data_IF_705603766370
#
_entry.id   IF_705603766370
#
_cell.length_a   1.000
_cell.length_b   1.000
_cell.length_c   1.000
_cell.angle_alpha   90.00
_cell.angle_beta   90.00
_cell.angle_gamma   90.00
#
_symmetry.space_group_name_H-M   'P 1'
#
loop_
_entity.id
_entity.type
_entity.pdbx_description
1 polymer ?
#
# COMPACT_ATOMS: atom_id res chain seq x y z
N UNK A 1 3.35 17.26 -6.14
CA UNK A 1 2.67 15.95 -5.94
C UNK A 1 1.87 15.37 -7.46
N UNK A 2 1.07 15.72 -7.53
CA UNK A 2 0.15 15.00 -8.88
C UNK A 2 1.06 15.20 -9.91
N UNK A 3 1.67 15.94 -10.51
CA UNK A 3 2.57 15.82 -11.86
C UNK A 3 3.62 14.49 -11.52
N UNK A 4 4.48 14.78 -10.25
CA UNK A 4 5.19 13.86 -10.34
C UNK A 4 4.72 11.83 -10.89
N UNK A 5 3.55 11.57 -10.04
CA UNK A 5 2.82 10.32 -10.55
C UNK A 5 1.80 10.46 -11.81
N UNK A 6 2.47 11.28 -12.59
CA UNK A 6 1.67 10.62 -14.29
C UNK A 6 2.44 9.67 -14.43
N UNK A 7 1.70 9.51 -16.33
CA UNK A 7 2.29 8.31 -17.15
C UNK A 7 3.88 8.04 -17.12
N UNK A 8 4.74 8.59 -16.96
CA UNK A 8 6.09 8.47 -16.93
C UNK A 8 6.24 7.70 -15.63
N UNK A 9 5.92 8.01 -14.32
CA UNK A 9 6.53 6.96 -13.08
C UNK A 9 5.90 5.63 -13.25
N UNK A 10 4.81 5.50 -14.27
CA UNK A 10 4.44 4.41 -14.55
C UNK A 10 4.86 3.72 -15.49
N UNK A 11 5.65 3.98 -16.28
CA UNK A 11 6.59 3.66 -17.50
C UNK A 11 8.02 3.78 -18.16
N UNK A 12 8.78 4.08 -16.94
CA UNK A 12 10.07 3.84 -16.94
C UNK A 12 10.55 4.94 -16.89
N UNK A 13 9.58 6.17 -16.23
CA UNK A 13 10.68 7.72 -16.03
C UNK A 13 11.86 7.29 -14.73
N UNK A 14 12.58 8.60 -15.05
CA UNK A 14 13.63 8.50 -14.32
C UNK A 14 13.78 8.54 -12.36
N UNK A 15 12.39 8.83 -11.92
CA UNK A 15 11.83 8.73 -10.70
C UNK A 15 11.61 7.86 -10.22
N UNK A 16 11.28 6.99 -10.92
CA UNK A 16 10.48 5.36 -10.59
C UNK A 16 11.32 3.84 -10.95
N UNK A 17 10.87 3.15 -9.71
CA UNK A 17 11.56 1.71 -9.44
C UNK A 17 10.97 1.17 -11.03
N UNK A 18 9.12 1.26 -11.68
CA UNK A 18 8.76 0.96 -12.71
C UNK A 18 9.20 0.89 -13.94
N UNK A 19 9.76 -0.22 -14.50
CA UNK A 19 10.20 0.29 -16.26
C UNK A 19 8.75 -0.05 -16.93
N UNK A 20 7.42 -0.77 -16.09
CA UNK A 20 6.40 -0.68 -17.23
C UNK A 20 5.37 -1.58 -16.09
N UNK A 21 4.68 -0.68 -15.40
CA UNK A 21 3.77 -0.74 -14.79
C UNK A 21 2.28 -2.03 -14.99
N UNK A 22 1.80 -1.92 -16.10
CA UNK A 22 1.32 -2.51 -16.87
C UNK A 22 1.53 -3.96 -16.86
N UNK A 23 2.67 -4.00 -17.31
CA UNK A 23 2.95 -5.59 -17.98
C UNK A 23 4.07 -6.31 -16.57
N UNK A 24 3.86 -5.46 -15.30
CA UNK A 24 4.13 -6.54 -14.32
C UNK A 24 3.54 -7.50 -13.94
N UNK A 25 4.63 -8.78 -13.28
CA UNK A 25 3.95 -9.80 -13.01
C UNK A 25 2.83 -9.54 -11.41
N UNK A 26 2.00 -8.73 -11.29
CA UNK A 26 0.71 -8.46 -10.06
C UNK A 26 0.68 -9.51 -9.20
N UNK A 27 0.72 -10.98 -10.25
CA UNK A 27 0.46 -12.25 -8.85
C UNK A 27 1.67 -12.52 -8.41
N UNK A 28 2.89 -12.33 -8.26
CA UNK A 28 4.07 -12.11 -7.83
C UNK A 28 4.18 -11.06 -7.34
N UNK A 29 3.84 -9.90 -7.40
CA UNK A 29 4.13 -8.51 -6.54
C UNK A 29 2.46 -8.77 -5.86
N UNK A 30 1.93 -9.18 -5.72
CA UNK A 30 0.57 -8.93 -4.26
C UNK A 30 0.46 -10.44 -3.65
N UNK A 31 1.51 -11.43 -4.24
CA UNK A 31 1.36 -12.58 -3.84
C UNK A 31 1.45 -12.49 -1.74
N UNK A 32 2.22 -11.35 -1.46
CA UNK A 32 1.91 -11.59 0.04
C UNK A 32 0.80 -10.89 0.47
N UNK A 33 0.43 -9.85 0.09
CA UNK A 33 -1.10 -9.25 0.25
C UNK A 33 -2.17 -10.49 0.50
N UNK A 34 -2.20 -10.99 -0.82
CA UNK A 34 -3.23 -12.10 -1.10
C UNK A 34 -3.11 -13.40 0.14
N UNK A 35 -1.99 -13.63 0.27
CA UNK A 35 -1.76 -14.61 1.61
C UNK A 35 -2.25 -14.10 2.47
N UNK A 36 -2.14 -13.03 2.74
CA UNK A 36 -2.87 -12.41 4.35
C UNK A 36 -4.49 -12.76 4.25
N UNK A 37 -5.11 -12.35 3.32
CA UNK A 37 -6.42 -12.36 2.88
C UNK A 37 -6.95 -13.98 2.77
N UNK A 38 -5.90 -14.86 2.14
CA UNK A 38 -6.34 -16.23 2.25
C UNK A 38 -6.13 -17.27 3.72
N UNK A 39 -5.06 -17.21 4.41
CA UNK A 39 -4.83 -17.42 5.68
C UNK A 39 -5.55 -17.21 6.99
N UNK A 40 -5.82 -15.80 6.59
CA UNK A 40 -6.58 -15.52 7.86
C UNK A 40 -8.22 -15.04 7.29
N UNK A 41 -8.72 -15.41 6.48
CA UNK A 41 -9.93 -15.59 5.68
C UNK A 41 -10.54 -14.15 6.01
N UNK A 42 -10.08 -13.11 5.67
CA UNK A 42 -10.40 -11.37 5.47
C UNK A 42 -11.42 -11.69 4.60
N UNK A 43 -12.55 -11.48 5.20
CA UNK A 43 -13.77 -10.54 4.05
C UNK A 43 -14.21 -9.71 4.40
N UNK A 44 -15.08 -9.18 3.73
CA UNK A 44 -16.42 -7.42 4.25
C UNK A 44 -16.97 -7.59 3.49
N UNK A 45 -17.96 -5.98 3.89
CA UNK A 45 -18.59 -5.89 3.24
C UNK A 45 -17.75 -4.47 2.19
N UNK A 46 -16.48 -3.51 3.05
CA UNK A 46 -16.14 -2.71 2.77
C UNK A 46 -14.88 -2.54 2.41
N UNK A 47 -13.98 -2.63 1.57
CA UNK A 47 -12.53 -2.69 1.47
C UNK A 47 -12.34 -0.71 0.88
N UNK A 48 -11.25 -0.55 1.25
CA UNK A 48 -10.34 0.74 0.23
C UNK A 48 -8.52 0.44 0.81
N UNK A 49 -8.59 0.57 -1.11
CA UNK A 49 -7.11 0.46 -1.57
C UNK A 49 -6.91 2.07 -1.63
N UNK A 50 -5.89 2.51 -0.32
CA UNK A 50 -5.20 3.74 -0.53
C UNK A 50 -4.34 3.52 -1.54
N UNK A 51 -3.87 4.45 -2.55
CA UNK A 51 -3.09 4.50 -3.77
C UNK A 51 -3.22 3.37 -5.11
N UNK A 52 -4.78 2.88 -5.01
CA UNK A 52 -4.72 1.97 -6.12
C UNK A 52 -3.93 1.90 -6.79
N UNK A 53 -3.23 2.75 -7.58
CA UNK A 53 -2.69 2.21 -8.84
C UNK A 53 -3.84 2.66 -10.60
N UNK A 54 -3.36 1.54 -11.02
CA UNK A 54 -4.52 0.89 -12.21
C UNK A 54 -5.62 -0.23 -11.72
N UNK A 55 -5.90 -0.56 -10.00
CA UNK A 55 -6.66 -1.42 -9.52
C UNK A 55 -6.09 -2.48 -9.63
N UNK A 56 -5.07 -3.30 -10.30
CA UNK A 56 -4.70 -4.58 -10.16
C UNK A 56 -4.87 -5.38 -8.67
N UNK A 57 -4.38 -4.52 -7.60
CA UNK A 57 -5.13 -5.21 -6.24
C UNK A 57 -5.97 -5.38 -5.76
N UNK A 58 -7.24 -3.96 -6.45
CA UNK A 58 -8.67 -4.35 -6.04
C UNK A 58 -9.34 -5.59 -7.05
N UNK A 59 -9.03 -5.63 -8.10
CA UNK A 59 -9.61 -6.89 -9.03
C UNK A 59 -9.32 -7.57 -8.58
N UNK A 60 -8.05 -8.09 -7.36
CA UNK A 60 -8.09 -8.99 -6.47
C UNK A 60 -8.66 -9.23 -5.94
N UNK A 61 -9.11 -8.20 -4.65
CA UNK A 61 -9.40 -8.70 -3.58
C UNK A 61 -11.10 -8.54 -3.63
N UNK A 62 -11.58 -7.81 -5.20
CA UNK A 62 -12.95 -7.95 -5.21
C UNK A 62 -13.79 -9.16 -5.08
N UNK A 63 -13.48 -10.57 -5.12
CA UNK A 63 -14.08 -11.54 -4.34
C UNK A 63 -14.35 -11.56 -2.76
N UNK A 64 -13.56 -10.64 -2.25
CA UNK A 64 -13.29 -11.20 -0.79
C UNK A 64 -14.25 -9.66 -0.34
N UNK A 65 -15.01 -8.88 -1.10
CA UNK A 65 -15.53 -8.11 -0.77
C UNK A 65 -16.82 -7.33 -1.21
N UNK A 66 -17.96 -7.14 -0.48
CA UNK A 66 -19.07 -6.93 -1.37
C UNK A 66 -19.29 -5.09 -2.38
N UNK A 67 -18.16 -4.24 -1.62
CA UNK A 67 -17.88 -2.80 -1.97
C UNK A 67 -16.77 -2.70 -1.82
N UNK A 68 -15.92 -2.17 -3.11
CA UNK A 68 -14.55 -2.25 -3.33
C UNK A 68 -14.52 -0.78 -3.55
N UNK A 69 -13.56 0.05 -2.76
CA UNK A 69 -13.43 1.75 -2.79
C UNK A 69 -11.75 1.14 -2.90
N UNK A 70 -11.12 2.74 -3.81
CA UNK A 70 -9.85 2.86 -3.98
C UNK A 70 -9.63 4.47 -4.26
N UNK A 71 -8.64 4.88 -4.06
CA UNK A 71 -8.38 6.31 -4.68
C UNK A 71 -6.45 5.98 -4.83
N UNK A 72 -6.69 7.26 -6.22
CA UNK A 72 -5.07 7.31 -6.21
C UNK A 72 -4.91 8.82 -6.39
N UNK A 73 -3.68 9.60 -6.37
CA UNK A 73 -3.58 11.07 -6.37
C UNK A 73 -2.86 11.06 -8.17
N UNK A 74 -3.00 10.14 -8.85
CA UNK A 74 -2.70 9.97 -10.03
C UNK A 74 -3.97 10.08 -11.20
N UNK A 75 -4.37 10.80 -11.94
CA UNK A 75 -5.87 11.24 -12.63
C UNK A 75 -5.49 9.83 -13.52
N UNK A 76 -4.35 9.75 -14.61
CA UNK A 76 -3.57 8.78 -15.17
C UNK A 76 -3.87 7.56 -14.93
N UNK A 77 -3.30 7.20 -13.19
CA UNK A 77 -3.35 6.05 -12.72
C UNK A 77 -4.93 5.26 -12.45
N UNK A 78 -6.00 6.56 -12.16
CA UNK A 78 -7.36 6.38 -11.96
C UNK A 78 -8.31 5.93 -13.39
N UNK A 79 -7.97 6.63 -14.13
CA UNK A 79 -8.46 6.49 -15.79
C UNK A 79 -8.27 4.84 -16.13
N UNK A 80 -7.22 4.47 -15.78
CA UNK A 80 -6.55 2.97 -15.81
C UNK A 80 -7.04 2.09 -15.41
N UNK A 81 -7.68 2.13 -13.92
CA UNK A 81 -8.18 1.46 -12.66
C UNK A 81 -9.83 1.56 -13.38
N UNK A 82 -10.73 2.50 -13.81
CA UNK A 82 -11.86 2.12 -14.13
C UNK A 82 -11.74 1.20 -15.57
N UNK A 83 -11.25 1.00 -16.36
CA UNK A 83 -10.96 0.30 -17.98
C UNK A 83 -10.63 -1.07 -16.91
N UNK A 84 -10.22 -1.48 -16.02
CA UNK A 84 -9.76 -2.62 -15.33
C UNK A 84 -10.53 -3.28 -14.49
N UNK A 85 -11.41 -2.37 -13.84
CA UNK A 85 -12.46 -2.90 -12.34
C UNK A 85 -13.31 -1.45 -12.68
N UNK A 86 -14.04 -1.80 -13.70
CA UNK A 86 -15.35 -0.07 -13.88
C UNK A 86 -16.74 -0.48 -12.62
N UNK A 87 -16.80 -1.69 -11.84
CA UNK A 87 -17.58 -1.93 -10.61
C UNK A 87 -16.68 -1.37 -9.32
N UNK A 88 -15.64 -0.75 -9.68
CA UNK A 88 -15.12 -0.31 -7.99
C UNK A 88 -15.65 1.37 -7.98
N UNK A 89 -15.51 1.80 -7.06
CA UNK A 89 -15.84 3.10 -6.31
C UNK A 89 -14.32 3.87 -6.44
N UNK A 90 -14.22 4.58 -7.63
CA UNK A 90 -12.94 5.10 -7.75
C UNK A 90 -12.89 6.70 -7.49
N UNK A 91 -11.97 6.83 -6.92
CA UNK A 91 -11.51 8.89 -6.45
C UNK A 91 -9.99 9.08 -6.72
N UNK A 92 -9.94 10.43 -7.49
CA UNK A 92 -8.84 11.07 -7.25
C UNK A 92 -8.64 12.06 -6.21
N UNK A 93 -8.05 11.45 -5.41
CA UNK A 93 -7.71 11.81 -3.98
C UNK A 93 -6.01 11.89 -3.38
N UNK A 94 -5.85 12.68 -3.06
CA UNK A 94 -4.63 13.20 -2.29
C UNK A 94 -4.56 12.42 -0.72
N UNK A 95 -3.78 11.52 -0.89
CA UNK A 95 -3.67 11.38 0.97
C UNK A 95 -2.86 12.18 1.92
N UNK A 96 -2.20 13.06 1.54
CA UNK A 96 -2.27 14.62 2.51
C UNK A 96 -3.37 15.37 2.57
N UNK A 97 -4.39 15.29 1.74
CA UNK A 97 -5.92 16.31 2.12
C UNK A 97 -6.21 15.23 2.89
N UNK A 98 -7.58 16.19 2.99
CA UNK A 98 -8.87 15.61 3.61
C UNK A 98 -9.28 14.30 3.04
N UNK A 99 -9.55 13.24 3.50
CA UNK A 99 -10.37 11.74 3.29
C UNK A 99 -11.94 12.17 3.51
N UNK A 100 -12.16 12.20 2.11
CA UNK A 100 -13.90 12.20 1.88
C UNK A 100 -14.48 10.82 2.24
N UNK A 101 -14.06 10.39 3.41
CA UNK A 101 -14.61 9.34 4.01
C UNK A 101 -15.56 9.15 5.69
N UNK A 102 -16.22 8.48 5.94
CA UNK A 102 -16.50 8.38 7.28
C UNK A 102 -15.29 7.69 8.30
N UNK A 103 -15.27 8.17 9.63
CA UNK A 103 -14.23 7.17 10.65
C UNK A 103 -14.79 5.94 10.47
N UNK A 104 -14.50 4.97 11.30
CA UNK A 104 -15.35 3.76 11.35
C UNK A 104 -16.03 3.15 10.51
N UNK A 105 -15.56 3.02 9.00
CA UNK A 105 -16.60 2.53 7.86
C UNK A 105 -16.00 1.51 6.99
N UNK A 106 -14.56 1.50 7.12
CA UNK A 106 -14.27 0.34 5.88
C UNK A 106 -13.40 -1.00 6.76
N UNK A 107 -13.97 -2.44 6.29
CA UNK A 107 -13.61 -3.92 7.33
C UNK A 107 -12.15 -3.66 7.04
N UNK A 108 -11.88 -3.20 5.70
CA UNK A 108 -10.50 -3.67 4.99
C UNK A 108 -9.65 -2.34 4.83
N UNK A 109 -8.46 -2.10 4.99
CA UNK A 109 -7.93 -1.12 4.62
C UNK A 109 -6.18 -1.77 3.76
N UNK A 110 -6.13 -1.39 2.74
CA UNK A 110 -4.44 -1.60 2.00
C UNK A 110 -4.12 -0.51 1.90
N UNK A 111 -2.65 -0.36 2.17
CA UNK A 111 -1.68 0.69 1.46
C UNK A 111 -0.54 -0.02 1.37
N UNK A 112 -0.62 -0.36 -0.39
CA UNK A 112 0.58 -0.68 -0.60
C UNK A 112 1.82 -0.01 -1.31
N UNK A 113 2.75 0.16 -0.62
CA UNK A 113 3.84 1.13 -1.41
C UNK A 113 3.33 2.83 -1.87
N UNK A 114 2.72 2.89 -0.37
CA UNK A 114 1.94 4.52 -0.94
C UNK A 114 2.61 5.21 0.56
N UNK A 115 2.29 4.83 1.79
CA UNK A 115 2.69 5.99 2.91
C UNK A 115 4.09 6.41 2.74
N UNK A 116 5.11 5.46 2.24
CA UNK A 116 6.44 6.43 2.43
C UNK A 116 6.85 7.19 0.84
N UNK A 117 5.56 7.71 0.48
CA UNK A 117 5.71 8.66 -0.61
C UNK A 117 5.08 10.21 0.15
N UNK A 118 4.70 9.92 1.09
CA UNK A 118 3.69 11.76 1.62
C UNK A 118 4.82 12.20 2.64
N UNK A 119 4.45 13.01 2.79
CA UNK A 119 5.60 13.87 3.46
C UNK A 119 5.41 13.65 5.29
N UNK A 120 4.50 13.42 5.41
CA UNK A 120 4.54 12.65 6.52
C UNK A 120 3.59 11.23 7.19
N UNK A 121 4.50 10.29 6.83
CA UNK A 121 4.03 9.03 7.28
C UNK A 121 2.95 8.33 8.08
N UNK A 122 3.40 8.98 9.33
CA UNK A 122 2.59 9.09 10.51
C UNK A 122 1.11 9.24 10.50
N UNK A 123 1.07 10.86 10.08
CA UNK A 123 -0.46 11.36 9.81
C UNK A 123 -1.34 10.73 8.75
N UNK A 124 -0.61 10.60 7.66
CA UNK A 124 -1.26 9.46 6.55
C UNK A 124 -1.87 8.37 7.19
N UNK A 125 -0.89 7.52 7.58
CA UNK A 125 -1.39 5.90 8.64
C UNK A 125 -2.32 6.86 9.67
N UNK A 126 -2.71 7.62 10.44
CA UNK A 126 -3.37 7.96 11.45
C UNK A 126 -4.62 8.04 10.90
N UNK A 127 -4.41 8.82 10.03
CA UNK A 127 -5.79 9.19 8.89
C UNK A 127 -6.59 7.84 8.54
N UNK A 128 -6.01 7.32 7.86
CA UNK A 128 -6.12 5.43 7.17
C UNK A 128 -6.59 4.72 8.72
N UNK A 129 -6.13 4.94 9.66
CA UNK A 129 -6.71 4.02 11.21
C UNK A 129 -7.80 4.29 11.52
N UNK A 130 -8.18 5.41 11.45
CA UNK A 130 -8.99 6.10 11.37
C UNK A 130 -10.36 5.87 10.68
N UNK A 131 -10.06 5.62 9.21
CA UNK A 131 -11.58 5.71 8.37
C UNK A 131 -11.43 3.55 8.78
N UNK A 132 -10.71 3.20 9.18
CA UNK A 132 -10.69 1.48 9.50
C UNK A 132 -11.92 1.14 10.48
N UNK A 133 -13.04 0.51 10.82
CA UNK A 133 -13.79 0.22 11.63
C UNK A 133 -12.92 -0.48 12.82
N UNK A 134 -13.97 -0.96 14.14
CA UNK A 134 -13.37 -1.61 15.35
C UNK A 134 -13.15 -2.73 14.75
N UNK A 135 -12.25 -4.20 15.05
CA UNK A 135 -12.06 -4.95 13.99
C UNK A 135 -11.74 -5.11 13.17
N UNK A 136 -11.18 -4.21 12.66
CA UNK A 136 -11.14 -3.96 10.78
C UNK A 136 -9.57 -4.78 10.72
N UNK A 137 -9.19 -4.81 9.53
CA UNK A 137 -8.02 -5.14 9.38
C UNK A 137 -7.37 -4.04 8.45
N UNK A 138 -6.06 -3.86 8.57
CA UNK A 138 -5.17 -2.68 7.82
C UNK A 138 -4.29 -3.45 7.44
N UNK A 139 -3.71 -3.74 6.16
CA UNK A 139 -2.46 -4.32 5.02
C UNK A 139 -1.66 -3.15 4.86
N UNK A 140 -0.78 -3.36 5.13
CA UNK A 140 0.66 -1.88 4.42
C UNK A 140 1.52 -2.92 4.11
N UNK A 141 2.20 -2.44 2.79
CA UNK A 141 3.89 -2.67 2.66
C UNK A 141 4.28 -1.14 2.46
N UNK A 142 5.37 -1.42 3.07
CA UNK A 142 6.28 -0.02 2.70
C UNK A 142 8.16 -0.52 3.10
N UNK A 143 8.64 -0.12 1.76
CA UNK A 143 10.68 -0.23 2.51
C UNK A 143 10.53 0.29 4.16
N UNK A 144 11.72 -0.12 4.51
CA UNK A 144 11.95 -0.24 5.90
C UNK A 144 13.53 0.62 5.92
N UNK A 145 13.90 1.45 6.52
CA UNK A 145 15.25 1.90 6.37
C UNK A 145 15.97 1.48 7.58
N UNK A 146 16.31 -0.10 7.38
CA UNK A 146 17.46 -0.88 8.05
C UNK A 146 18.37 -1.42 7.17
N UNK A 147 19.30 -2.15 7.78
CA UNK A 147 19.98 -2.88 6.75
C UNK A 147 19.38 -3.97 6.22
N UNK A 148 19.51 -4.20 4.91
CA UNK A 148 20.92 -3.84 3.83
C UNK A 148 19.93 -2.24 3.42
N UNK A 149 19.25 -2.07 3.15
CA UNK A 149 18.51 -0.88 2.18
C UNK A 149 19.73 0.27 3.26
N UNK A 150 20.08 0.51 4.30
CA UNK A 150 20.96 1.79 4.03
C UNK A 150 22.27 1.50 4.14
N UNK A 151 22.79 0.30 3.54
CA UNK A 151 24.31 0.19 2.95
C UNK A 151 24.03 -0.10 1.38
N UNK A 152 23.17 -0.23 1.14
CA UNK A 152 23.07 -0.76 -0.21
C UNK A 152 21.62 -0.33 -0.85
N UNK A 153 21.46 0.57 -1.01
CA UNK A 153 20.03 1.30 -1.20
C UNK A 153 20.36 1.74 -2.29
N UNK A 154 21.16 2.74 -2.81
CA UNK A 154 21.70 3.51 -4.28
C UNK A 154 21.84 2.09 -4.81
N UNK A 155 21.83 0.56 -4.95
CA UNK A 155 21.89 -0.06 -5.90
C UNK A 155 20.36 -0.43 -6.06
N UNK A 156 19.23 -0.53 -4.67
CA UNK A 156 18.63 -1.32 -4.94
C UNK A 156 17.17 -0.20 -4.91
N UNK A 157 17.15 0.79 -4.20
CA UNK A 157 15.94 1.73 -4.77
C UNK A 157 16.51 2.87 -5.47
N UNK A 158 15.47 2.61 -6.68
CA UNK A 158 15.88 3.80 -7.76
C UNK A 158 14.48 5.04 -7.74
N UNK A 159 13.98 4.62 -6.38
CA UNK A 159 12.61 5.14 -6.47
C UNK A 159 12.83 6.84 -5.85
N UNK A 160 13.32 8.12 -6.40
CA UNK A 160 13.55 9.45 -6.22
C UNK A 160 12.25 10.10 -5.34
N UNK A 161 10.83 9.53 -5.55
CA UNK A 161 9.63 9.81 -5.07
C UNK A 161 9.58 9.32 -3.48
N UNK A 162 10.29 8.50 -2.69
CA UNK A 162 10.28 8.12 -1.29
C UNK A 162 10.63 9.22 -0.77
N UNK A 163 9.86 10.11 0.53
CA UNK A 163 10.19 10.78 1.03
C UNK A 163 10.40 10.74 2.81
N UNK A 164 9.22 9.55 3.38
CA UNK A 164 9.41 9.06 4.69
C UNK A 164 9.20 7.60 4.62
N UNK A 165 10.53 7.21 4.83
CA UNK A 165 10.60 5.79 5.04
C UNK A 165 11.24 5.48 6.96
N UNK A 166 10.49 4.85 7.13
CA UNK A 166 10.77 4.67 8.65
C UNK A 166 11.86 3.35 9.13
N UNK A 167 12.36 3.45 9.98
CA UNK A 167 13.02 2.46 10.95
C UNK A 167 11.59 1.48 11.37
N UNK A 168 11.96 0.23 11.66
CA UNK A 168 10.69 -0.45 11.99
C UNK A 168 10.25 -0.36 13.65
N UNK A 169 11.31 0.31 14.35
CA UNK A 169 10.65 0.78 15.55
C UNK A 169 10.11 1.73 15.49
N UNK A 170 10.39 2.89 15.14
CA UNK A 170 9.21 4.19 14.33
C UNK A 170 7.63 3.18 14.12
N UNK A 171 7.61 2.67 13.09
CA UNK A 171 6.38 2.62 12.53
C UNK A 171 5.71 1.37 13.65
N UNK A 172 6.46 0.38 14.23
CA UNK A 172 5.79 0.27 15.63
C UNK A 172 5.22 0.96 16.79
N UNK A 173 6.06 2.08 17.02
CA UNK A 173 5.34 2.52 17.74
C UNK A 173 3.90 3.55 16.97
N UNK A 174 4.12 3.83 15.92
CA UNK A 174 2.72 4.27 15.16
C UNK A 174 2.05 3.40 15.34
N UNK A 175 2.06 2.03 14.79
CA UNK A 175 0.94 0.98 15.09
C UNK A 175 0.52 0.72 16.62
N UNK A 176 1.17 0.63 17.64
CA UNK A 176 0.90 0.96 18.61
C UNK A 176 -0.04 2.19 19.25
N UNK A 177 0.11 3.65 18.96
CA UNK A 177 -0.34 4.79 19.12
C UNK A 177 -2.03 4.50 18.61
N UNK A 178 -1.78 4.38 17.37
CA UNK A 178 -3.45 3.85 16.21
C UNK A 178 -4.32 2.83 17.06
N UNK A 179 -3.56 2.02 18.10
CA UNK A 179 -4.33 1.27 18.68
C UNK A 179 -4.38 -0.36 17.89
N UNK A 180 -3.78 -0.72 17.28
CA UNK A 180 -3.92 -1.37 15.96
C UNK A 180 -2.77 -2.64 17.06
N UNK A 181 -2.98 -3.72 16.39
CA UNK A 181 -2.58 -5.02 16.85
C UNK A 181 -2.33 -5.68 15.67
N UNK A 182 -0.74 -5.85 15.36
CA UNK A 182 0.23 -6.89 14.82
C UNK A 182 -0.10 -8.09 14.65
N UNK A 183 -1.36 -9.10 12.94
CA UNK A 183 -1.54 -10.15 13.72
C UNK A 183 -0.42 -11.16 12.53
N UNK A 184 0.46 -10.34 11.72
CA UNK A 184 1.72 -11.06 10.98
C UNK A 184 2.57 -10.43 10.10
N UNK A 185 3.45 -10.23 10.22
CA UNK A 185 4.71 -9.43 9.55
C UNK A 185 5.42 -10.38 8.17
N UNK A 186 5.67 -10.07 7.60
CA UNK A 186 6.53 -10.65 5.92
C UNK A 186 7.52 -9.37 5.88
N UNK A 187 9.05 -9.78 5.99
CA UNK A 187 9.88 -9.71 5.34
C UNK A 187 10.33 -9.93 4.12
N UNK A 188 10.90 -9.07 3.13
CA UNK A 188 11.41 -9.51 1.52
C UNK A 188 12.30 -8.38 1.45
N UNK A 189 13.18 -9.24 0.25
CA UNK A 189 14.01 -7.82 -0.59
C UNK A 189 13.08 -7.57 -1.77
N UNK A 190 13.42 -6.44 -2.23
CA UNK A 190 12.57 -5.91 -3.79
C UNK A 190 13.63 -6.09 -5.15
N UNK A 191 14.59 -6.73 -5.24
CA UNK A 191 16.02 -7.19 -6.03
C UNK A 191 14.89 -7.90 -7.04
N UNK A 192 15.14 -7.49 -8.27
CA UNK A 192 14.88 -7.59 -9.56
C UNK A 192 14.45 -9.56 -9.68
N UNK A 193 16.24 -9.63 -9.39
CA UNK A 193 16.93 -11.35 -9.32
C UNK A 193 16.48 -11.98 -8.38
N UNK A 194 16.43 -11.09 -7.41
CA UNK A 194 16.30 -11.86 -6.42
C UNK A 194 14.50 -11.34 -5.12
N UNK A 195 13.91 -11.50 -6.35
CA UNK A 195 12.55 -10.34 -5.98
C UNK A 195 11.87 -12.06 -4.67
N UNK A 196 11.83 -10.70 -3.04
CA UNK A 196 11.10 -11.88 -2.36
C UNK A 196 11.70 -12.48 -2.00
N UNK A 197 12.72 -12.55 -1.81
CA UNK A 197 13.69 -13.41 -0.79
C UNK A 197 13.29 -13.49 0.79
N UNK A 198 12.81 -14.36 1.49
CA UNK A 198 11.89 -13.62 2.95
C UNK A 198 13.26 -13.99 3.66
N UNK A 199 12.87 -12.83 4.59
CA UNK A 199 13.57 -12.60 6.32
C UNK A 199 14.83 -11.68 5.74
N UNK A 200 15.05 -10.82 4.83
CA UNK A 200 15.33 -9.42 4.35
C UNK A 200 14.65 -8.29 4.76
N UNK A 201 14.92 -7.76 5.50
CA UNK A 201 14.63 -6.55 6.72
C UNK A 201 14.78 -5.09 5.62
N UNK A 202 14.25 -5.61 3.89
CA UNK A 202 14.28 -4.07 3.01
C UNK A 202 12.67 -3.81 3.04
N UNK A 203 11.97 -4.57 3.20
CA UNK A 203 10.78 -4.22 2.65
C UNK A 203 9.63 -5.21 3.32
N UNK A 204 9.06 -4.48 4.30
CA UNK A 204 8.21 -5.34 5.28
C UNK A 204 6.54 -5.30 4.57
N UNK A 205 5.67 -6.45 4.92
CA UNK A 205 3.67 -6.84 4.75
C UNK A 205 3.83 -6.88 6.03
N UNK A 206 2.11 -6.08 6.61
CA UNK A 206 2.61 -6.00 8.00
C UNK A 206 0.82 -6.30 7.74
N UNK A 207 -0.17 -6.95 8.71
CA UNK A 207 -1.36 -7.43 8.90
C UNK A 207 -1.55 -6.74 10.08
N UNK A 208 -2.43 -6.02 10.19
CA UNK A 208 -2.86 -5.29 11.25
C UNK A 208 -4.37 -5.72 11.96
N UNK A 209 -5.18 -5.36 13.02
CA UNK A 209 -6.26 -5.22 13.39
C UNK A 209 -6.25 -4.64 14.65
N UNK A 210 -7.50 -3.39 14.46
CA UNK A 210 -8.07 -2.53 15.06
C UNK A 210 -8.68 -2.91 16.43
N UNK A 211 -7.88 -2.68 17.47
CA UNK A 211 -8.60 -2.62 18.81
C UNK A 211 -9.95 -2.41 19.11
N UNK A 212 -10.76 -3.46 19.37
CA UNK A 212 -12.42 -2.81 20.04
C UNK A 212 -12.16 -1.64 20.87
#
# INVERSE_FOLDING_TARGET
MKQEFGRNYFYGGSKSNYFNYEKMNHAKVFKGIIYFFDKHRITGIRLLDAGCAFGFLLKKLNPYFKEINGFDISDFAIKKARKIIPEANLSIIDLEGVLPFPDDHFDCITAVDVLEHTRDFRENFEKLARKLRKGGYFIISTPLDEWPRRSLGFIGDRDKTHRSILREKELNNIIKKNKLNVIERRYFSPFPILYRIPNIHWQIEILLQKVF
#
